data_IF_241260961773
#
_entry.id   IF_241260961773
#
_cell.length_a   1.000
_cell.length_b   1.000
_cell.length_c   1.000
_cell.angle_alpha   90.00
_cell.angle_beta   90.00
_cell.angle_gamma   90.00
#
_symmetry.space_group_name_H-M   'P 1'
#
loop_
_entity.id
_entity.type
_entity.pdbx_description
1 polymer ?
#
# COMPACT_ATOMS: atom_id res chain seq x y z
N UNK A 1 -32.25 -28.36 -20.14
CA UNK A 1 -31.50 -28.49 -21.33
C UNK A 1 -30.76 -26.85 -21.85
N UNK A 2 -29.70 -26.30 -21.98
CA UNK A 2 -28.54 -26.37 -20.97
C UNK A 2 -27.52 -25.08 -20.72
N UNK A 3 -27.10 -25.52 -19.67
CA UNK A 3 -26.11 -23.90 -18.79
C UNK A 3 -24.95 -24.72 -19.40
N UNK A 4 -24.70 -23.77 -20.31
CA UNK A 4 -22.61 -23.62 -20.53
C UNK A 4 -22.35 -23.15 -20.09
N UNK A 5 -21.75 -24.28 -18.72
CA UNK A 5 -20.56 -23.67 -18.14
C UNK A 5 -19.15 -23.45 -19.22
N UNK A 6 -18.88 -21.87 -18.89
CA UNK A 6 -17.10 -21.99 -19.63
C UNK A 6 -16.62 -22.65 -18.31
N UNK A 7 -15.50 -23.63 -19.10
CA UNK A 7 -14.54 -24.24 -17.99
C UNK A 7 -13.39 -23.43 -18.00
N UNK A 8 -13.05 -22.92 -17.27
CA UNK A 8 -11.81 -22.17 -17.04
C UNK A 8 -10.38 -23.36 -17.07
N UNK A 9 -10.05 -23.61 -18.28
CA UNK A 9 -8.99 -24.92 -18.10
C UNK A 9 -7.64 -24.03 -19.00
N UNK A 10 -6.68 -24.00 -18.32
CA UNK A 10 -5.13 -23.60 -18.31
C UNK A 10 -4.09 -22.82 -16.93
N UNK A 11 -4.34 -23.64 -16.23
CA UNK A 11 -3.69 -23.34 -15.00
C UNK A 11 -1.89 -24.05 -15.18
N UNK A 12 -1.12 -24.02 -15.66
CA UNK A 12 0.04 -24.99 -15.95
C UNK A 12 0.42 -25.20 -14.05
N UNK A 13 -0.01 -26.97 -14.47
CA UNK A 13 1.10 -27.21 -13.15
C UNK A 13 2.73 -27.34 -12.56
N UNK A 14 3.06 -26.70 -12.29
CA UNK A 14 4.51 -26.45 -11.75
C UNK A 14 5.55 -28.14 -11.82
N UNK A 15 5.71 -27.70 -12.98
CA UNK A 15 6.89 -29.35 -13.00
C UNK A 15 7.98 -29.46 -13.79
N UNK A 16 8.75 -29.28 -13.64
CA UNK A 16 9.98 -29.59 -14.81
C UNK A 16 11.16 -28.55 -15.38
N UNK A 17 11.72 -28.70 -14.91
CA UNK A 17 13.32 -27.72 -15.81
C UNK A 17 13.17 -25.77 -15.88
N UNK A 18 13.69 -25.27 -14.48
CA UNK A 18 13.75 -23.77 -14.87
C UNK A 18 14.71 -23.49 -16.14
N UNK A 19 14.11 -23.14 -17.37
CA UNK A 19 15.34 -22.68 -17.56
C UNK A 19 16.12 -21.55 -16.83
N UNK A 20 17.51 -21.06 -17.08
CA UNK A 20 18.22 -19.88 -16.47
C UNK A 20 17.99 -18.98 -17.29
N UNK A 21 16.67 -17.91 -16.36
CA UNK A 21 16.76 -16.97 -17.11
C UNK A 21 17.40 -15.86 -16.58
N UNK A 22 18.23 -15.62 -18.05
CA UNK A 22 19.10 -14.35 -17.90
C UNK A 22 18.43 -13.02 -17.30
N UNK A 23 19.07 -12.29 -16.26
CA UNK A 23 18.92 -10.99 -15.74
C UNK A 23 18.14 -10.61 -17.32
N UNK A 24 17.21 -10.00 -17.36
CA UNK A 24 16.40 -9.08 -17.76
C UNK A 24 16.66 -7.85 -16.83
N UNK A 25 17.48 -7.32 -17.08
CA UNK A 25 17.41 -5.75 -15.73
C UNK A 25 16.55 -4.85 -16.34
N UNK A 26 15.30 -4.96 -15.87
CA UNK A 26 14.05 -3.96 -16.14
C UNK A 26 14.92 -2.63 -16.03
N UNK A 27 13.81 -1.40 -16.43
CA UNK A 27 13.56 -0.57 -16.28
C UNK A 27 13.26 0.11 -15.69
N UNK A 28 13.78 1.39 -14.47
CA UNK A 28 13.22 1.83 -13.44
C UNK A 28 12.31 2.70 -14.39
N UNK A 29 11.08 2.91 -14.02
CA UNK A 29 10.01 4.28 -14.95
C UNK A 29 10.10 5.63 -14.05
N UNK A 30 9.85 6.79 -15.06
CA UNK A 30 10.01 7.93 -14.70
C UNK A 30 8.38 8.40 -14.34
N UNK A 31 7.51 9.22 -13.78
CA UNK A 31 6.97 9.35 -13.14
C UNK A 31 5.80 9.80 -14.39
N UNK A 32 6.20 10.36 -15.76
CA UNK A 32 5.85 10.40 -17.11
C UNK A 32 5.40 9.34 -17.79
N UNK A 33 6.70 8.40 -17.28
CA UNK A 33 6.63 7.22 -18.10
C UNK A 33 5.32 6.05 -17.27
N UNK A 34 4.93 6.24 -16.12
CA UNK A 34 3.92 5.49 -15.16
C UNK A 34 2.64 6.28 -15.74
N UNK A 35 2.64 7.29 -15.62
CA UNK A 35 1.18 7.73 -16.43
C UNK A 35 0.90 7.83 -17.73
N UNK A 36 1.82 7.62 -18.59
CA UNK A 36 1.72 7.30 -20.03
C UNK A 36 1.51 5.34 -19.98
N UNK A 37 2.03 4.34 -18.91
CA UNK A 37 1.21 3.40 -18.76
C UNK A 37 -0.12 3.11 -18.01
N UNK A 38 -0.54 4.16 -17.28
CA UNK A 38 -1.85 4.59 -16.60
C UNK A 38 -2.67 4.69 -18.09
N UNK A 39 -2.39 5.12 -18.65
CA UNK A 39 -3.49 5.73 -20.00
C UNK A 39 -3.38 4.45 -21.38
N UNK A 40 -2.00 3.67 -21.17
CA UNK A 40 -2.33 3.04 -22.22
C UNK A 40 -2.95 1.67 -21.87
N UNK A 41 -2.80 1.34 -20.52
CA UNK A 41 -4.04 0.49 -19.93
C UNK A 41 -5.36 0.37 -19.76
N UNK A 42 -5.63 2.14 -19.79
CA UNK A 42 -7.12 2.07 -18.96
C UNK A 42 -8.18 2.02 -19.92
N UNK A 43 -9.12 1.86 -19.39
CA UNK A 43 -10.39 1.38 -20.79
C UNK A 43 -11.34 2.48 -20.87
N UNK A 44 -10.81 3.37 -20.03
CA UNK A 44 -11.76 5.01 -20.09
C UNK A 44 -11.20 5.68 -19.23
N UNK A 45 -11.63 6.98 -19.98
CA UNK A 45 -11.11 8.30 -18.80
C UNK A 45 -11.66 8.10 -17.45
N UNK A 46 -13.09 7.45 -17.15
CA UNK A 46 -13.30 7.70 -15.74
C UNK A 46 -12.71 6.90 -14.95
N UNK A 47 -12.28 5.25 -15.58
CA UNK A 47 -11.00 4.41 -14.45
C UNK A 47 -9.90 5.23 -14.40
N UNK A 48 -9.17 5.57 -15.49
CA UNK A 48 -7.73 6.85 -15.47
C UNK A 48 -8.05 7.17 -14.57
N UNK A 49 -9.03 8.23 -14.27
CA UNK A 49 -9.39 9.70 -13.31
C UNK A 49 -9.21 9.41 -11.75
N UNK A 50 -10.12 7.98 -11.92
CA UNK A 50 -10.30 7.41 -10.36
C UNK A 50 -9.17 6.29 -9.79
N UNK A 51 -8.40 5.89 -11.08
CA UNK A 51 -7.26 4.95 -10.26
C UNK A 51 -6.17 5.45 -10.04
N UNK A 52 -5.75 6.18 -11.20
CA UNK A 52 -4.49 7.63 -11.36
C UNK A 52 -4.24 8.35 -10.19
N UNK A 53 -5.67 8.76 -9.86
CA UNK A 53 -5.94 9.90 -8.46
C UNK A 53 -6.10 9.12 -6.91
N UNK A 54 -6.12 8.00 -6.82
CA UNK A 54 -5.81 7.43 -6.05
C UNK A 54 -4.24 6.86 -5.99
N UNK A 55 -3.60 6.84 -7.08
CA UNK A 55 -1.69 6.09 -6.92
C UNK A 55 -1.55 7.43 -6.26
N UNK A 56 -1.88 8.72 -7.08
CA UNK A 56 -1.02 9.94 -6.78
C UNK A 56 -1.64 10.67 -5.03
N UNK A 57 -2.84 10.32 -4.43
CA UNK A 57 -3.32 10.55 -3.16
C UNK A 57 -2.19 9.21 -2.13
N UNK A 58 -1.53 8.09 -2.90
CA UNK A 58 -1.32 7.02 -1.84
C UNK A 58 0.05 7.27 -2.08
N UNK A 59 0.76 8.05 -3.08
CA UNK A 59 2.52 8.41 -3.19
C UNK A 59 2.49 9.52 -2.18
N UNK A 60 1.62 10.37 -2.68
CA UNK A 60 1.20 11.71 -1.36
C UNK A 60 1.64 10.97 -0.03
N UNK A 61 0.88 10.08 0.54
CA UNK A 61 0.95 9.45 1.87
C UNK A 61 2.17 8.98 1.91
N UNK A 62 2.48 8.55 1.09
CA UNK A 62 3.84 7.23 0.85
C UNK A 62 4.99 8.07 1.06
N UNK A 63 5.18 9.84 0.93
CA UNK A 63 6.51 10.81 1.16
C UNK A 63 6.46 11.15 1.88
N UNK A 64 5.50 11.35 2.40
CA UNK A 64 4.88 11.83 4.21
C UNK A 64 5.39 11.19 5.42
N UNK A 65 5.13 9.64 4.69
CA UNK A 65 5.43 8.61 6.01
C UNK A 65 6.94 8.59 5.75
N UNK A 66 7.64 8.40 4.53
CA UNK A 66 8.93 7.99 4.37
C UNK A 66 9.91 9.45 4.77
N UNK A 67 9.78 10.47 4.97
CA UNK A 67 10.12 11.55 5.32
C UNK A 67 9.89 11.82 6.68
N UNK A 68 9.06 11.29 7.72
CA UNK A 68 8.70 10.86 8.99
C UNK A 68 10.14 9.98 9.19
N UNK A 69 9.86 8.85 8.59
CA UNK A 69 10.65 8.10 9.19
C UNK A 69 12.15 8.06 9.05
N UNK A 70 12.22 8.51 8.06
CA UNK A 70 13.95 9.36 8.05
C UNK A 70 14.24 10.41 8.71
N UNK A 71 13.94 11.59 9.03
CA UNK A 71 13.74 12.74 10.05
C UNK A 71 13.92 11.67 11.59
N UNK A 72 12.73 10.87 11.72
CA UNK A 72 13.65 10.13 12.89
C UNK A 72 15.19 9.20 12.84
N UNK A 73 14.93 8.66 11.60
CA UNK A 73 16.61 8.05 11.69
C UNK A 73 17.76 9.03 12.05
N UNK A 74 17.34 10.14 11.21
CA UNK A 74 18.60 11.11 11.22
C UNK A 74 18.70 11.86 12.61
N UNK A 75 17.50 12.34 13.37
CA UNK A 75 17.46 13.01 14.66
C UNK A 75 18.45 11.52 15.54
N UNK A 76 17.99 10.48 15.27
CA UNK A 76 18.57 9.22 16.09
C UNK A 76 20.43 9.07 15.85
N UNK A 77 20.99 8.97 14.86
CA UNK A 77 22.14 9.43 14.54
C UNK A 77 22.68 10.51 14.69
N UNK A 78 22.11 11.72 15.03
CA UNK A 78 22.99 12.79 15.20
C UNK A 78 22.35 13.52 16.61
N UNK A 79 21.65 12.86 17.36
CA UNK A 79 21.52 12.72 18.96
C UNK A 79 22.31 12.26 20.54
N UNK A 80 22.50 13.17 21.47
CA UNK A 80 23.23 12.01 22.50
C UNK A 80 22.83 11.00 22.81
N UNK A 81 23.28 10.10 23.16
CA UNK A 81 22.94 8.63 23.57
C UNK A 81 21.74 9.07 25.00
N UNK A 82 21.71 9.91 25.90
CA UNK A 82 20.64 10.05 26.70
C UNK A 82 19.81 10.72 26.16
N UNK A 83 19.46 11.26 25.15
CA UNK A 83 18.64 12.21 24.73
C UNK A 83 17.17 11.27 24.85
N UNK A 84 16.29 12.41 25.77
CA UNK A 84 14.81 11.29 25.86
C UNK A 84 14.46 11.37 24.97
N UNK A 85 14.54 11.17 23.62
CA UNK A 85 13.28 10.92 22.56
C UNK A 85 14.40 9.61 22.07
N UNK A 86 15.11 8.67 22.71
CA UNK A 86 16.26 7.49 22.34
C UNK A 86 15.08 6.35 22.83
N UNK A 87 14.54 7.03 24.14
CA UNK A 87 14.38 6.12 25.22
C UNK A 87 12.84 5.71 24.46
N UNK A 88 12.67 4.65 24.30
CA UNK A 88 11.81 3.69 23.79
C UNK A 88 11.04 3.57 24.95
N UNK A 89 9.54 4.68 25.38
CA UNK A 89 8.84 4.26 26.45
C UNK A 89 7.82 3.02 26.27
N UNK A 90 8.62 2.35 26.79
CA UNK A 90 7.66 1.27 26.75
C UNK A 90 7.08 1.89 28.82
N UNK A 91 5.83 1.74 29.08
CA UNK A 91 5.32 2.71 29.77
C UNK A 91 5.84 1.22 31.12
N UNK A 92 6.52 1.92 32.00
CA UNK A 92 6.98 1.21 33.47
C UNK A 92 5.60 1.33 34.01
N UNK A 93 5.01 -0.20 34.66
CA UNK A 93 3.99 0.01 35.36
C UNK A 93 4.30 0.24 36.89
N UNK A 94 4.65 1.45 37.01
CA UNK A 94 4.73 1.47 38.66
C UNK A 94 4.83 3.30 38.74
N UNK A 95 5.00 4.04 37.81
CA UNK A 95 5.94 5.30 38.25
C UNK A 95 4.53 6.79 38.08
N UNK A 96 4.29 7.16 38.86
CA UNK A 96 3.04 8.37 39.06
C UNK A 96 3.73 9.32 38.20
N UNK A 97 2.88 10.15 37.39
CA UNK A 97 3.67 11.29 36.93
C UNK A 97 3.27 12.35 37.35
N UNK A 98 4.41 13.27 37.01
CA UNK A 98 4.25 14.74 37.64
C UNK A 98 3.44 15.70 36.61
N UNK A 99 2.61 16.85 37.17
CA UNK A 99 1.65 17.49 36.96
C UNK A 99 2.53 18.22 35.99
N UNK A 100 3.31 18.39 35.54
CA UNK A 100 4.49 20.15 35.07
C UNK A 100 4.92 19.79 33.81
N UNK A 101 4.40 18.36 33.15
CA UNK A 101 4.74 17.73 31.58
C UNK A 101 3.87 17.35 30.99
N UNK A 102 2.86 18.47 30.79
CA UNK A 102 1.97 17.97 29.59
C UNK A 102 2.25 18.29 28.22
N UNK A 103 2.21 16.69 27.88
CA UNK A 103 2.12 16.67 26.30
C UNK A 103 2.40 17.17 24.95
N UNK A 104 3.81 17.00 25.46
CA UNK A 104 4.02 17.54 23.32
C UNK A 104 5.01 16.35 23.37
N UNK A 105 4.70 15.83 21.99
CA UNK A 105 5.10 14.61 20.97
C UNK A 105 6.73 14.97 21.31
N UNK A 106 7.33 14.31 21.46
CA UNK A 106 9.13 14.11 22.22
C UNK A 106 9.71 14.46 20.62
N UNK A 107 8.96 14.00 19.64
CA UNK A 107 9.73 14.54 18.81
C UNK A 107 8.54 15.26 17.50
N UNK A 108 8.22 16.60 17.36
CA UNK A 108 7.29 16.80 16.38
C UNK A 108 7.05 16.59 15.07
N UNK A 109 5.59 16.77 14.97
CA UNK A 109 5.11 16.15 13.57
C UNK A 109 6.44 16.68 12.20
N UNK A 110 6.51 15.67 10.93
CA UNK A 110 7.52 15.89 10.11
C UNK A 110 6.14 15.57 9.07
N UNK A 111 6.05 16.52 8.30
CA UNK A 111 5.16 16.27 6.39
C UNK A 111 3.90 16.32 7.07
N UNK A 112 3.43 17.10 8.33
CA UNK A 112 1.94 16.16 9.06
C UNK A 112 1.59 14.63 9.53
N UNK A 113 2.88 13.71 9.61
CA UNK A 113 2.47 12.73 10.05
C UNK A 113 3.63 12.37 11.62
N UNK A 114 2.42 11.95 12.55
CA UNK A 114 2.69 11.95 14.02
C UNK A 114 2.97 10.37 14.29
N UNK A 115 3.97 10.73 15.50
CA UNK A 115 4.72 9.07 15.70
C UNK A 115 5.45 8.47 15.07
N UNK A 116 5.59 6.96 14.67
CA UNK A 116 6.69 6.34 14.28
C UNK A 116 7.58 5.80 15.05
N UNK A 117 8.49 4.65 15.25
CA UNK A 117 9.71 4.10 15.33
C UNK A 117 10.84 4.29 14.42
N UNK A 118 12.28 4.62 14.88
CA UNK A 118 13.04 4.78 13.78
C UNK A 118 13.40 3.93 13.23
N UNK A 119 13.69 3.76 11.69
CA UNK A 119 14.10 2.97 10.86
C UNK A 119 14.77 2.24 11.28
N UNK A 120 15.49 1.05 10.27
CA UNK A 120 17.04 0.51 10.56
C UNK A 120 17.96 0.68 9.53
N UNK A 121 17.47 1.64 8.69
CA UNK A 121 18.01 2.82 7.51
C UNK A 121 17.26 3.15 7.22
N UNK A 122 17.96 4.37 6.82
CA UNK A 122 17.15 5.61 5.36
C UNK A 122 16.01 4.53 4.50
N UNK A 123 14.87 4.95 4.25
CA UNK A 123 14.09 5.04 3.35
C UNK A 123 14.33 5.19 1.91
N UNK A 124 14.13 4.62 0.70
CA UNK A 124 14.64 5.26 -0.51
C UNK A 124 13.31 6.01 -0.76
N UNK A 125 13.28 6.79 -0.99
CA UNK A 125 11.72 7.36 -1.22
C UNK A 125 11.54 8.09 -2.41
N UNK A 126 12.24 7.48 -3.22
CA UNK A 126 12.30 7.57 -4.89
C UNK A 126 11.66 6.54 -5.50
N UNK A 127 12.12 5.26 -4.62
CA UNK A 127 11.42 4.22 -5.30
C UNK A 127 9.94 3.81 -4.70
N UNK A 128 9.57 4.48 -3.41
CA UNK A 128 8.44 3.92 -2.51
C UNK A 128 7.53 5.17 -3.25
N UNK A 129 7.51 6.87 -3.69
CA UNK A 129 6.47 6.90 -4.79
C UNK A 129 6.25 6.33 -5.83
N UNK A 130 7.86 5.87 -6.32
CA UNK A 130 7.29 5.06 -7.81
C UNK A 130 6.66 3.73 -7.74
N UNK A 131 6.76 3.15 -7.18
CA UNK A 131 6.38 2.23 -6.53
C UNK A 131 4.61 2.40 -5.92
N UNK A 132 3.99 3.31 -5.27
CA UNK A 132 3.23 3.96 -5.22
C UNK A 132 2.45 4.32 -6.00
N UNK A 133 3.17 4.63 -7.42
CA UNK A 133 2.46 5.34 -8.54
C UNK A 133 1.76 4.20 -9.61
N UNK A 134 2.55 2.87 -9.13
CA UNK A 134 1.95 2.06 -10.21
C UNK A 134 1.15 0.92 -8.93
N UNK A 135 1.28 0.80 -8.04
CA UNK A 135 0.67 0.08 -7.26
C UNK A 135 -0.60 -1.07 -7.66
N UNK A 136 -1.69 -0.06 -7.98
CA UNK A 136 -3.00 -0.40 -8.02
C UNK A 136 -3.56 -0.30 -9.32
N UNK A 137 -2.64 -0.49 -10.43
CA UNK A 137 -2.04 -0.28 -12.21
C UNK A 137 -2.47 -1.74 -12.78
N UNK A 138 -2.82 -2.69 -12.03
CA UNK A 138 -3.65 -4.01 -12.49
C UNK A 138 -5.29 -3.37 -12.32
N UNK A 139 -5.95 -2.56 -11.38
CA UNK A 139 -6.80 -2.38 -11.30
C UNK A 139 -7.63 -2.32 -12.42
N UNK A 140 -7.32 -1.85 -13.48
CA UNK A 140 -7.93 -1.68 -14.84
C UNK A 140 -8.40 -2.88 -15.52
N UNK A 141 -7.97 -3.75 -15.16
CA UNK A 141 -7.87 -5.38 -15.66
C UNK A 141 -9.46 -6.15 -14.92
N UNK A 142 -9.65 -5.16 -13.41
CA UNK A 142 -10.77 -6.05 -12.86
C UNK A 142 -11.83 -5.49 -12.74
N UNK A 143 -12.21 -4.44 -13.53
CA UNK A 143 -13.48 -3.76 -13.56
C UNK A 143 -14.53 -4.56 -14.11
N UNK A 144 -15.82 -4.25 -13.24
CA UNK A 144 -17.37 -4.99 -14.02
C UNK A 144 -17.36 -3.94 -15.09
N UNK A 145 -17.45 -2.63 -14.61
CA UNK A 145 -18.21 -1.75 -15.33
C UNK A 145 -17.06 -0.92 -15.64
N UNK A 146 -16.76 0.31 -16.57
CA UNK A 146 -15.54 1.00 -16.65
C UNK A 146 -15.95 2.54 -16.61
N UNK A 147 -17.13 2.78 -16.68
CA UNK A 147 -18.17 4.21 -16.78
C UNK A 147 -17.81 5.05 -18.33
N UNK A 148 -17.96 4.35 -19.14
CA UNK A 148 -17.73 4.59 -20.40
C UNK A 148 -18.94 5.03 -20.81
N UNK A 149 -20.12 4.72 -19.88
CA UNK A 149 -21.52 4.96 -20.77
C UNK A 149 -22.18 6.01 -19.88
N UNK A 150 -21.07 6.95 -19.12
CA UNK A 150 -21.93 7.46 -17.61
C UNK A 150 -22.18 6.64 -16.94
N UNK A 151 -22.30 5.89 -16.46
CA UNK A 151 -22.78 4.88 -15.33
C UNK A 151 -21.69 4.75 -14.28
N UNK A 152 -21.74 4.83 -12.59
CA UNK A 152 -20.78 4.61 -11.97
C UNK A 152 -20.06 3.69 -12.14
N UNK A 153 -18.89 3.66 -11.85
CA UNK A 153 -17.66 3.02 -12.39
C UNK A 153 -17.90 1.51 -11.17
N UNK A 154 -17.84 -0.07 -11.73
CA UNK A 154 -17.69 -0.78 -10.75
C UNK A 154 -16.54 -1.60 -11.00
N UNK A 155 -16.10 -2.20 -9.71
CA UNK A 155 -15.29 -3.05 -9.17
C UNK A 155 -15.64 -4.79 -9.23
N UNK A 156 -15.11 -5.80 -10.25
CA UNK A 156 -15.53 -6.95 -9.96
C UNK A 156 -14.85 -7.13 -8.46
N UNK A 157 -15.74 -7.68 -7.49
CA UNK A 157 -15.66 -8.04 -6.14
C UNK A 157 -14.42 -8.97 -6.37
N UNK A 158 -15.38 -10.41 -6.67
CA UNK A 158 -14.77 -11.49 -6.54
C UNK A 158 -13.56 -11.62 -7.02
N UNK A 159 -12.88 -10.99 -8.06
CA UNK A 159 -11.64 -10.86 -9.14
C UNK A 159 -10.98 -10.10 -8.37
N UNK A 160 -11.49 -8.87 -7.78
CA UNK A 160 -10.59 -7.71 -7.48
C UNK A 160 -9.27 -8.15 -6.74
N UNK A 161 -9.18 -8.83 -5.78
CA UNK A 161 -7.77 -9.78 -5.33
C UNK A 161 -6.57 -10.05 -6.53
N UNK A 162 -7.20 -9.79 -7.59
CA UNK A 162 -6.31 -10.34 -8.85
C UNK A 162 -5.47 -8.93 -9.29
N UNK A 163 -5.82 -8.01 -8.85
CA UNK A 163 -5.23 -6.68 -9.37
C UNK A 163 -3.80 -6.28 -8.93
N UNK A 164 -3.54 -6.93 -8.12
CA UNK A 164 -2.00 -7.06 -7.37
C UNK A 164 -1.26 -7.86 -8.65
N UNK A 165 -1.74 -9.06 -8.60
CA UNK A 165 -0.82 -9.68 -9.86
C UNK A 165 -0.78 -9.75 -11.16
N UNK A 166 -1.83 -9.16 -11.58
CA UNK A 166 -1.77 -8.48 -13.21
C UNK A 166 -1.09 -7.44 -13.55
N UNK A 167 -1.05 -6.22 -12.21
CA UNK A 167 -0.88 -5.03 -12.32
C UNK A 167 1.37 -5.39 -12.40
N UNK A 168 1.19 -6.50 -11.55
CA UNK A 168 3.08 -6.93 -11.40
C UNK A 168 3.53 -7.70 -12.82
N UNK A 169 2.44 -8.41 -13.74
CA UNK A 169 2.27 -8.98 -14.50
C UNK A 169 2.45 -8.15 -15.65
N UNK A 170 1.63 -6.88 -16.23
CA UNK A 170 1.68 -5.70 -17.09
C UNK A 170 3.08 -5.05 -16.95
N UNK A 171 3.22 -4.51 -15.69
CA UNK A 171 4.61 -3.86 -15.67
C UNK A 171 6.07 -4.42 -16.10
N UNK A 172 5.94 -6.32 -15.90
CA UNK A 172 7.29 -6.99 -16.51
C UNK A 172 6.92 -7.17 -17.82
N UNK A 173 5.64 -6.63 -18.04
CA UNK A 173 5.33 -6.73 -19.86
C UNK A 173 6.11 -5.73 -20.78
N UNK A 174 6.14 -4.65 -19.39
CA UNK A 174 6.56 -3.14 -20.20
C UNK A 174 7.73 -2.93 -19.85
N UNK A 175 8.46 -4.31 -19.57
CA UNK A 175 10.15 -4.11 -18.97
C UNK A 175 10.36 -3.38 -17.93
N UNK A 176 9.41 -2.85 -17.06
CA UNK A 176 9.95 -2.40 -15.89
C UNK A 176 10.55 -3.51 -14.82
N UNK A 177 11.33 -2.88 -14.16
CA UNK A 177 12.48 -3.56 -13.46
C UNK A 177 11.57 -4.28 -11.95
N UNK A 178 11.68 -5.56 -11.76
CA UNK A 178 10.69 -6.39 -10.93
C UNK A 178 11.14 -6.06 -9.20
N UNK A 179 11.78 -4.77 -8.87
CA UNK A 179 12.12 -4.39 -8.12
C UNK A 179 10.81 -3.19 -7.89
N UNK A 180 10.24 -2.83 -8.98
CA UNK A 180 8.82 -1.85 -8.74
C UNK A 180 7.78 -2.53 -9.00
N UNK A 181 7.79 -3.58 -10.11
CA UNK A 181 6.72 -4.43 -10.04
C UNK A 181 6.20 -5.02 -9.26
N UNK A 182 7.10 -5.75 -8.53
CA UNK A 182 6.75 -6.33 -6.63
C UNK A 182 5.94 -5.11 -6.01
N UNK A 183 5.95 -3.86 -6.04
CA UNK A 183 4.62 -3.18 -5.61
C UNK A 183 3.41 -3.52 -5.45
N UNK A 184 3.16 -3.43 -6.68
CA UNK A 184 1.57 -4.04 -7.50
C UNK A 184 1.50 -5.47 -6.99
N UNK A 185 2.10 -6.43 -7.00
CA UNK A 185 2.05 -7.55 -6.22
C UNK A 185 2.17 -7.60 -4.79
N UNK A 186 2.66 -7.08 -4.06
CA UNK A 186 2.80 -7.25 -2.73
C UNK A 186 2.08 -6.01 -1.55
N UNK A 187 0.96 -5.63 -2.36
CA UNK A 187 0.57 -3.94 -1.43
C UNK A 187 -1.00 -4.68 -0.94
N UNK A 188 -1.61 -5.41 -1.14
CA UNK A 188 -3.12 -5.74 -0.73
C UNK A 188 -2.98 -6.14 0.45
N UNK A 189 -4.24 -5.94 1.52
CA UNK A 189 -3.62 -6.32 2.80
C UNK A 189 -3.08 -5.90 3.76
N UNK A 190 -2.87 -6.34 4.65
CA UNK A 190 -1.66 -6.27 5.93
C UNK A 190 -0.51 -7.00 6.04
N UNK A 191 -0.20 -7.63 4.43
CA UNK A 191 0.78 -8.29 3.94
C UNK A 191 0.12 -9.45 3.86
N UNK A 192 -0.15 -10.54 2.80
CA UNK A 192 -1.06 -11.25 2.48
C UNK A 192 -0.56 -12.58 2.70
N UNK A 193 -0.62 -13.20 3.47
CA UNK A 193 0.31 -15.03 3.27
C UNK A 193 -0.17 -15.98 2.43
N UNK A 194 0.20 -16.66 2.00
CA UNK A 194 0.28 -18.07 1.23
C UNK A 194 -0.83 -18.57 1.96
N UNK A 195 -1.16 -18.85 3.63
CA UNK A 195 -2.06 -19.37 4.97
C UNK A 195 -3.04 -18.59 4.47
N UNK A 196 -3.15 -17.11 4.30
CA UNK A 196 -4.37 -16.25 4.63
C UNK A 196 -5.25 -16.57 2.50
N UNK A 197 -4.09 -16.60 1.92
CA UNK A 197 -5.30 -17.15 0.30
C UNK A 197 -5.65 -18.76 0.31
N UNK A 198 -5.07 -19.34 0.86
CA UNK A 198 -5.75 -20.85 0.73
C UNK A 198 -6.88 -20.90 1.94
N UNK A 199 -6.69 -20.55 3.07
CA UNK A 199 -8.02 -20.07 4.53
C UNK A 199 -9.33 -19.43 3.88
N UNK A 200 -8.75 -18.31 3.15
CA UNK A 200 -9.64 -17.39 2.73
C UNK A 200 -10.49 -17.89 1.35
N UNK A 201 -9.53 -18.69 0.65
CA UNK A 201 -10.14 -19.71 -0.83
C UNK A 201 -9.72 -18.10 -1.92
N UNK A 202 -9.08 -17.59 -1.80
CA UNK A 202 -9.20 -16.48 -2.79
C UNK A 202 -8.33 -16.60 -4.18
N UNK A 203 -8.81 -16.06 -5.10
CA UNK A 203 -8.88 -16.19 -6.36
C UNK A 203 -6.97 -16.20 -6.84
N UNK A 204 -6.73 -16.29 -6.19
CA UNK A 204 -4.80 -15.80 -6.39
C UNK A 204 -4.03 -17.57 -5.79
N UNK A 205 -3.29 -17.80 -7.12
CA UNK A 205 -2.15 -18.95 -6.86
C UNK A 205 -2.20 -18.89 -5.21
N UNK A 206 -1.53 -19.99 -4.36
CA UNK A 206 -1.20 -20.15 -3.33
C UNK A 206 0.42 -19.81 -3.23
N UNK A 207 0.55 -18.58 -2.47
CA UNK A 207 1.81 -17.64 -2.64
C UNK A 207 1.76 -16.68 -1.66
N UNK A 208 2.98 -16.27 -0.68
CA UNK A 208 3.15 -14.73 -0.21
C UNK A 208 3.35 -14.00 -0.68
N UNK A 209 2.32 -12.80 -0.60
CA UNK A 209 2.48 -11.80 -1.24
C UNK A 209 2.39 -10.36 -0.16
N UNK A 210 3.07 -10.66 0.73
CA UNK A 210 3.26 -10.18 1.92
C UNK A 210 4.77 -8.63 1.20
N UNK A 211 4.67 -7.42 1.72
CA UNK A 211 6.18 -6.86 1.08
C UNK A 211 7.39 -7.54 2.05
N UNK A 212 7.76 -7.28 0.80
CA UNK A 212 9.28 -8.08 0.97
C UNK A 212 10.71 -6.75 1.46
N UNK A 213 10.34 -5.26 1.21
CA UNK A 213 10.81 -4.27 1.76
C UNK A 213 10.67 -3.27 2.26
N UNK A 214 11.04 -2.20 3.29
CA UNK A 214 10.11 -0.79 3.72
C UNK A 214 9.67 -0.25 3.11
N UNK A 215 9.86 -0.13 1.72
CA UNK A 215 9.25 0.94 0.69
C UNK A 215 8.01 0.07 0.53
N UNK A 216 8.38 -1.36 0.01
CA UNK A 216 6.99 -1.94 -0.19
C UNK A 216 5.86 -1.48 1.05
N UNK A 217 6.28 -2.00 2.23
CA UNK A 217 5.76 -2.33 3.11
C UNK A 217 5.17 -0.64 3.77
N UNK A 218 5.99 0.35 3.49
CA UNK A 218 4.97 2.18 3.54
C UNK A 218 4.50 2.49 2.64
N UNK A 219 4.46 1.56 1.32
CA UNK A 219 3.62 2.23 0.25
C UNK A 219 1.82 1.32 0.81
N UNK A 220 1.92 0.00 1.36
CA UNK A 220 1.05 -1.06 1.88
C UNK A 220 0.43 -0.05 2.59
N UNK A 221 0.87 0.49 3.76
CA UNK A 221 0.67 1.68 4.61
C UNK A 221 -0.23 2.58 4.08
N UNK A 222 0.17 3.16 3.70
CA UNK A 222 -0.18 4.48 2.57
C UNK A 222 -1.65 4.42 1.80
N UNK A 223 -1.65 3.04 1.51
CA UNK A 223 -2.63 2.29 0.58
C UNK A 223 -4.04 2.40 1.86
N UNK A 224 -4.34 1.85 2.40
CA UNK A 224 -5.04 1.83 3.57
C UNK A 224 -5.52 3.40 4.27
N UNK A 225 -5.01 4.72 4.00
CA UNK A 225 -6.00 5.36 4.17
C UNK A 225 -6.85 5.79 3.17
N UNK A 226 -6.37 5.52 2.40
CA UNK A 226 -7.60 5.92 1.21
C UNK A 226 -8.25 4.20 0.44
N UNK A 227 -9.53 5.43 -0.33
CA UNK A 227 -10.76 3.37 -0.74
C UNK A 227 -10.81 4.77 -1.89
N UNK A 228 -10.50 4.05 -3.40
CA UNK A 228 -11.23 4.45 -4.75
C UNK A 228 -12.81 3.89 -4.50
N UNK A 229 -13.35 3.57 -3.63
CA UNK A 229 -15.00 3.33 -4.12
C UNK A 229 -15.55 4.60 -4.46
N UNK A 230 -16.74 4.13 -5.21
CA UNK A 230 -17.20 5.37 -5.71
C UNK A 230 -18.56 5.57 -4.68
N UNK A 231 -18.55 7.45 -4.17
CA UNK A 231 -17.39 8.08 -4.23
C UNK A 231 -15.91 7.85 -3.35
N UNK A 232 -14.95 7.98 -3.51
CA UNK A 232 -13.98 7.95 -3.19
C UNK A 232 -13.83 8.42 -1.62
N UNK A 233 -12.68 8.10 -0.55
CA UNK A 233 -12.57 8.39 0.56
C UNK A 233 -11.10 8.35 1.13
N UNK A 234 -11.15 9.13 2.35
CA UNK A 234 -9.98 8.75 3.12
C UNK A 234 -10.59 7.94 4.42
N UNK A 235 -10.12 7.45 4.41
CA UNK A 235 -9.91 6.31 5.92
C UNK A 235 -9.19 6.59 7.09
N UNK A 236 -9.65 6.84 8.21
CA UNK A 236 -8.87 6.70 9.73
C UNK A 236 -7.90 6.00 10.01
N UNK A 237 -7.49 5.66 10.84
CA UNK A 237 -6.93 4.54 11.85
C UNK A 237 -8.06 3.54 12.14
N UNK A 238 -8.93 4.37 12.91
CA UNK A 238 -9.92 3.24 13.47
C UNK A 238 -10.89 2.80 12.24
N UNK A 239 -11.22 3.61 11.14
CA UNK A 239 -11.87 2.88 10.41
C UNK A 239 -11.23 1.30 9.34
N UNK A 240 -10.00 2.09 8.98
CA UNK A 240 -9.21 1.12 8.87
C UNK A 240 -9.18 -0.63 10.05
N UNK A 241 -9.01 -0.06 10.87
CA UNK A 241 -8.61 -1.18 12.14
C UNK A 241 -10.16 -2.10 12.36
N UNK A 242 -11.37 -1.28 12.09
CA UNK A 242 -12.38 -2.28 11.62
C UNK A 242 -12.73 -2.60 10.84
N UNK A 243 -11.95 -2.21 9.19
CA UNK A 243 -11.74 -3.23 7.90
C UNK A 243 -10.80 -4.79 8.11
N UNK A 244 -10.00 -4.25 8.82
CA UNK A 244 -8.76 -5.07 8.97
C UNK A 244 -9.70 -6.79 9.62
N UNK A 245 -10.19 -6.07 10.91
CA UNK A 245 -11.32 -7.61 11.85
C UNK A 245 -11.48 -8.06 10.88
N UNK A 246 -12.20 -7.47 10.02
CA UNK A 246 -13.08 -8.60 9.16
C UNK A 246 -12.60 -9.66 8.39
N UNK A 247 -11.20 -9.65 8.67
CA UNK A 247 -10.29 -10.55 7.88
C UNK A 247 -9.12 -11.28 9.35
N UNK A 248 -10.10 -11.32 10.46
CA UNK A 248 -9.29 -12.03 11.55
C UNK A 248 -8.22 -10.85 12.74
N UNK A 249 -8.89 -11.52 13.72
CA UNK A 249 -7.80 -10.48 14.56
C UNK A 249 -6.55 -9.90 14.33
N UNK A 250 -6.35 -11.26 13.79
CA UNK A 250 -4.38 -11.28 13.23
C UNK A 250 -3.85 -9.70 12.18
N UNK A 251 -5.08 -10.08 11.60
CA UNK A 251 -4.69 -8.70 10.49
C UNK A 251 -5.27 -7.20 11.45
N UNK A 252 -5.87 -7.12 12.40
CA UNK A 252 -5.58 -6.19 13.00
C UNK A 252 -4.74 -6.00 13.87
N UNK A 253 -4.19 -6.68 14.49
CA UNK A 253 -2.69 -6.85 15.00
C UNK A 253 -2.05 -6.23 13.96
N UNK A 254 -1.19 -6.84 12.81
CA UNK A 254 -0.81 -6.32 12.05
C UNK A 254 -0.70 -5.07 11.55
N UNK A 255 -2.21 -4.67 11.47
CA UNK A 255 -2.36 -3.10 11.02
C UNK A 255 -2.21 -2.29 12.12
N UNK A 256 -2.21 -2.26 13.56
CA UNK A 256 -2.14 -1.82 14.32
C UNK A 256 -0.30 -1.60 14.51
N UNK A 257 0.33 -2.75 14.30
CA UNK A 257 2.41 -2.35 14.63
C UNK A 257 2.44 -1.94 13.66
N UNK A 258 1.70 -2.16 12.06
CA UNK A 258 2.64 -0.94 10.87
C UNK A 258 1.79 0.41 10.90
N UNK A 259 1.04 1.07 12.21
CA UNK A 259 0.35 2.07 12.30
C UNK A 259 1.70 2.63 13.24
N UNK A 260 1.48 1.98 14.17
CA UNK A 260 2.72 2.51 15.40
C UNK A 260 4.40 2.48 14.86
N UNK A 261 4.31 1.87 13.47
CA UNK A 261 5.86 1.49 13.24
C UNK A 261 5.98 2.78 12.38
N UNK A 262 4.98 3.26 11.24
CA UNK A 262 5.32 4.13 10.00
C UNK A 262 4.33 5.67 10.71
N UNK A 263 3.90 5.29 12.09
CA UNK A 263 3.02 7.08 12.16
C UNK A 263 1.65 7.17 11.68
N UNK A 264 0.93 8.23 12.41
CA UNK A 264 -0.23 8.54 11.32
C UNK A 264 -0.06 10.01 10.75
N UNK A 265 -0.76 10.20 9.70
CA UNK A 265 -0.39 10.92 8.69
C UNK A 265 -1.98 11.77 9.04
N UNK A 266 -1.59 13.06 8.68
CA UNK A 266 -3.07 14.16 8.65
C UNK A 266 -4.25 13.76 7.82
N UNK A 267 -5.17 12.73 8.10
CA UNK A 267 -5.76 12.37 7.00
C UNK A 267 -6.92 13.22 6.80
N UNK A 268 -7.44 13.92 7.70
CA UNK A 268 -8.21 15.29 8.31
C UNK A 268 -7.77 16.65 7.03
N UNK A 269 -6.59 16.77 7.22
CA UNK A 269 -5.82 17.92 6.57
C UNK A 269 -5.90 17.13 4.57
N UNK A 270 -5.83 16.09 4.85
CA UNK A 270 -5.36 15.16 2.92
C UNK A 270 -7.15 15.18 2.72
N UNK A 271 -7.81 14.78 3.22
CA UNK A 271 -9.51 14.71 3.00
C UNK A 271 -9.84 16.00 2.58
N UNK A 272 -9.69 16.98 3.40
CA UNK A 272 -10.05 18.19 2.88
C UNK A 272 -9.07 18.86 1.68
N UNK A 273 -7.79 18.83 1.63
CA UNK A 273 -7.34 19.16 0.51
C UNK A 273 -7.59 18.63 -1.15
N UNK A 274 -7.94 16.98 -0.76
CA UNK A 274 -8.56 16.27 -2.02
C UNK A 274 -10.23 16.50 -2.27
N UNK A 275 -11.06 17.37 -1.38
CA UNK A 275 -12.48 17.22 -1.40
C UNK A 275 -12.90 16.16 -1.79
N UNK A 276 -12.34 15.45 -0.81
CA UNK A 276 -13.12 14.39 -0.14
C UNK A 276 -13.92 13.83 1.25
N UNK A 277 -14.65 13.04 1.45
CA UNK A 277 -14.79 12.61 2.34
C UNK A 277 -14.02 11.81 3.38
N UNK A 278 -14.17 12.09 4.62
CA UNK A 278 -12.92 11.32 5.62
C UNK A 278 -14.47 10.30 5.95
N UNK A 279 -13.69 8.87 6.64
CA UNK A 279 -14.59 7.96 7.48
C UNK A 279 -13.98 7.21 8.27
#
# INVERSE_FOLDING_TARGET
MGGHRMRLEGWPTARGSTPRLGRMTGFIPTLAQIDEMHHAISPSDAAYDLIHTHCVIVATITRQLVRRQNALFVRRCTLPQDAPELASRRPDAGAEPSPLMLDAPVVPPTDGVRDGTVPPRLLDARMAVIGAMVHDIGTYRVLAHDGSDGEPLRFDGPRYIQHGLLGYRYLLEQGVDEAVAAFARNHTGVGLTREDVERQGLALPPDDYAPTTLEQEVVMVADKYHSKSVPPKFLTVEAYTKKAARFGEGNKRRWLDVVAKYGVPDIPALAKRFDMRLV
#
